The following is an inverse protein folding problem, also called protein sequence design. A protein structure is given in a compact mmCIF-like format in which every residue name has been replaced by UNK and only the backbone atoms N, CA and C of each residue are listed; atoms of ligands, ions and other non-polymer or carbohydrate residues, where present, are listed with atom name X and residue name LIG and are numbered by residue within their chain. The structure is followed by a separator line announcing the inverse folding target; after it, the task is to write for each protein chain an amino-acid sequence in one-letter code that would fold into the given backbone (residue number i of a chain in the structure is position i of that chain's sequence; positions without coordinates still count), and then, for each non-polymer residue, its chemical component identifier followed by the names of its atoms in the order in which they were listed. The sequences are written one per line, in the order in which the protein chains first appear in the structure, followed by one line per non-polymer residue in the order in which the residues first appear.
data_IF_674466336631
#
_entry.id   IF_674466336631
#
_cell.length_a   1.000
_cell.length_b   1.000
_cell.length_c   1.000
_cell.angle_alpha   90.00
_cell.angle_beta   90.00
_cell.angle_gamma   90.00
#
_symmetry.space_group_name_H-M   'P 1'
#
loop_
_entity.id
_entity.type
_entity.pdbx_description
1 polymer ?
#
# COMPACT_ATOMS: atom_id res chain seq x y z
N UNK A 1 -33.43 -62.79 1.06
CA UNK A 1 -33.28 -61.52 1.90
C UNK A 1 -31.81 -61.04 1.95
N UNK A 2 -30.83 -61.76 1.55
CA UNK A 2 -28.92 -61.54 2.40
C UNK A 2 -28.75 -60.85 0.70
N UNK A 3 -28.94 -60.62 -0.27
CA UNK A 3 -28.11 -59.54 -1.36
C UNK A 3 -28.66 -58.05 -1.26
N UNK A 4 -29.62 -57.73 -0.49
CA UNK A 4 -30.05 -56.45 -0.35
C UNK A 4 -28.98 -55.85 0.79
N UNK A 5 -28.61 -56.36 1.91
CA UNK A 5 -28.13 -56.05 2.84
C UNK A 5 -26.63 -55.78 2.07
N UNK A 6 -25.82 -56.67 1.80
CA UNK A 6 -24.45 -56.71 1.13
C UNK A 6 -24.08 -55.81 0.18
N UNK A 7 -25.41 -55.08 -0.87
CA UNK A 7 -25.41 -54.69 -1.56
C UNK A 7 -25.21 -53.20 -0.84
N UNK A 8 -25.79 -52.79 -0.20
CA UNK A 8 -26.02 -51.32 0.51
C UNK A 8 -24.89 -51.40 1.67
N UNK A 9 -24.06 -52.09 2.36
CA UNK A 9 -22.53 -52.26 2.78
C UNK A 9 -21.27 -51.67 1.74
N UNK A 10 -21.86 -52.51 0.81
CA UNK A 10 -20.76 -52.14 -0.20
C UNK A 10 -20.87 -50.55 -1.02
N UNK A 11 -22.20 -50.47 -1.01
CA UNK A 11 -22.60 -48.84 -1.56
C UNK A 11 -21.89 -47.62 -0.29
N UNK A 12 -22.57 -48.14 1.20
CA UNK A 12 -21.75 -46.98 2.06
C UNK A 12 -20.47 -47.12 2.03
N UNK A 13 -19.42 -48.02 2.16
CA UNK A 13 -18.20 -48.11 2.08
C UNK A 13 -17.80 -46.76 0.70
N UNK A 14 -18.29 -47.29 -0.63
CA UNK A 14 -17.83 -46.19 -1.66
C UNK A 14 -18.30 -44.87 -1.76
N UNK A 15 -19.61 -44.44 -0.79
CA UNK A 15 -20.22 -43.28 -0.53
C UNK A 15 -19.19 -42.74 0.59
N UNK A 16 -18.49 -43.39 1.29
CA UNK A 16 -17.80 -43.08 2.46
C UNK A 16 -15.95 -42.46 2.00
N UNK A 17 -15.91 -43.30 0.67
CA UNK A 17 -14.50 -43.78 -0.35
C UNK A 17 -14.61 -42.14 -0.69
N UNK A 18 -15.61 -41.80 -1.39
CA UNK A 18 -16.16 -40.72 -1.99
C UNK A 18 -16.32 -39.53 -1.27
N UNK A 19 -17.09 -39.52 -0.41
CA UNK A 19 -17.02 -38.25 0.71
C UNK A 19 -15.62 -37.83 1.55
N UNK A 20 -14.12 -38.87 1.62
CA UNK A 20 -13.19 -38.64 2.06
C UNK A 20 -12.20 -38.24 0.81
N UNK A 21 -12.48 -38.82 -0.19
CA UNK A 21 -11.94 -37.98 -1.31
C UNK A 21 -12.45 -36.40 -1.90
N UNK A 22 -13.26 -36.38 -1.68
CA UNK A 22 -14.05 -34.90 -1.72
C UNK A 22 -13.23 -33.63 -0.63
N UNK A 23 -13.98 -34.61 0.86
CA UNK A 23 -12.97 -33.88 1.74
C UNK A 23 -11.58 -33.50 1.63
N UNK A 24 -10.89 -34.76 1.10
CA UNK A 24 -9.20 -34.60 0.93
C UNK A 24 -8.99 -33.86 -0.18
N UNK A 25 -9.59 -33.66 -1.34
CA UNK A 25 -9.56 -32.69 -2.41
C UNK A 25 -10.14 -31.26 -2.04
N UNK A 26 -10.36 -31.04 -1.09
CA UNK A 26 -11.31 -29.80 -0.54
C UNK A 26 -10.25 -29.13 0.15
N UNK A 27 -10.03 -30.00 1.27
CA UNK A 27 -9.00 -29.56 2.22
C UNK A 27 -7.57 -29.07 1.44
N UNK A 28 -6.90 -30.03 0.46
CA UNK A 28 -6.18 -29.63 -0.45
C UNK A 28 -6.16 -28.31 -1.40
N UNK A 29 -7.31 -27.75 -1.87
CA UNK A 29 -7.64 -26.69 -2.52
C UNK A 29 -7.62 -25.56 -1.87
N UNK A 30 -8.24 -25.61 -0.52
CA UNK A 30 -7.88 -24.57 0.49
C UNK A 30 -6.84 -24.23 0.97
N UNK A 31 -5.96 -25.28 1.11
CA UNK A 31 -4.62 -24.60 1.73
C UNK A 31 -3.60 -24.43 0.73
N UNK A 32 -3.92 -24.86 -0.88
CA UNK A 32 -3.66 -24.01 -2.08
C UNK A 32 -3.70 -22.80 -1.85
N UNK A 33 -5.12 -21.82 -2.32
CA UNK A 33 -5.64 -21.21 -1.95
C UNK A 33 -5.37 -20.49 -1.08
N UNK A 34 -5.18 -20.61 0.33
CA UNK A 34 -4.96 -20.01 1.22
C UNK A 34 -3.18 -19.43 0.98
N UNK A 35 -2.28 -20.63 0.88
CA UNK A 35 -0.52 -20.16 0.56
C UNK A 35 -0.68 -18.87 -0.91
N UNK A 36 -0.98 -19.00 -2.16
CA UNK A 36 -1.79 -17.99 -2.74
C UNK A 36 -1.78 -16.74 -2.32
N UNK A 37 -2.86 -16.31 -1.81
CA UNK A 37 -3.24 -15.57 -0.70
C UNK A 37 -2.23 -14.74 0.01
N UNK A 38 -1.67 -15.41 1.03
CA UNK A 38 -0.26 -14.93 1.80
C UNK A 38 1.15 -14.14 0.57
N UNK A 39 1.28 -15.29 -0.96
CA UNK A 39 2.03 -14.59 -1.36
C UNK A 39 1.67 -13.26 -1.92
N UNK A 40 0.44 -12.81 -2.88
CA UNK A 40 -0.56 -12.11 -3.17
C UNK A 40 -0.22 -10.95 -1.99
N UNK A 41 -0.32 -11.19 -0.61
CA UNK A 41 -0.34 -10.05 0.28
C UNK A 41 1.09 -9.69 0.57
N UNK A 42 2.34 -10.28 0.35
CA UNK A 42 3.58 -10.48 0.62
C UNK A 42 3.83 -9.14 -0.72
N UNK A 43 3.08 -9.89 -2.04
CA UNK A 43 3.61 -8.76 -2.82
C UNK A 43 3.78 -7.23 -2.94
N UNK A 44 1.84 -7.28 -2.10
CA UNK A 44 1.39 -5.87 -2.04
C UNK A 44 2.14 -5.21 -1.22
N UNK A 45 2.64 -5.80 -0.10
CA UNK A 45 3.31 -4.90 1.20
C UNK A 45 4.34 -4.14 0.04
N UNK A 46 5.45 -5.20 -0.23
CA UNK A 46 6.37 -4.78 -1.51
C UNK A 46 6.05 -3.52 -2.16
N UNK A 47 5.16 -3.99 -2.82
CA UNK A 47 5.12 -3.04 -4.06
C UNK A 47 4.59 -1.23 -3.28
N UNK A 48 3.79 -1.36 -2.10
CA UNK A 48 3.26 -0.60 -1.81
C UNK A 48 4.32 0.20 -0.88
N UNK A 49 5.52 -0.77 -0.47
CA UNK A 49 7.03 -0.07 0.19
C UNK A 49 7.65 0.73 -1.11
N UNK A 50 7.93 0.20 -2.13
CA UNK A 50 8.49 0.46 -3.22
C UNK A 50 7.53 1.83 -3.96
N UNK A 51 6.48 2.16 -3.89
CA UNK A 51 5.62 3.54 -4.57
C UNK A 51 6.18 4.08 -3.40
N UNK A 52 5.99 4.23 -1.96
CA UNK A 52 6.07 4.90 -1.15
C UNK A 52 7.95 5.36 -1.01
N UNK A 53 8.73 4.39 -1.23
CA UNK A 53 10.31 4.62 -1.29
C UNK A 53 10.28 5.77 -2.56
N UNK A 54 9.81 5.36 -3.66
CA UNK A 54 9.70 5.97 -5.23
C UNK A 54 9.10 7.70 -5.25
N UNK A 55 7.82 7.73 -4.38
CA UNK A 55 7.27 9.44 -4.08
C UNK A 55 8.48 10.06 -3.15
N UNK A 56 9.36 9.21 -2.03
CA UNK A 56 9.99 10.18 -1.72
C UNK A 56 11.30 10.38 -2.19
N UNK A 57 11.83 9.53 -3.39
CA UNK A 57 13.34 10.02 -3.83
C UNK A 57 12.74 11.41 -4.87
N UNK A 58 11.32 11.17 -6.04
CA UNK A 58 11.06 11.88 -6.57
C UNK A 58 10.35 13.15 -5.90
N UNK A 59 10.61 13.25 -4.87
CA UNK A 59 9.59 14.87 -4.01
C UNK A 59 10.64 15.62 -4.36
N UNK A 60 11.79 15.60 -3.99
CA UNK A 60 12.85 17.32 -3.80
C UNK A 60 12.84 17.59 -5.99
N UNK A 61 12.67 16.62 -6.51
CA UNK A 61 12.75 16.81 -7.89
C UNK A 61 11.09 17.50 -8.04
N UNK A 62 9.96 16.89 -7.56
CA UNK A 62 8.72 17.35 -7.68
C UNK A 62 8.49 19.04 -6.91
N UNK A 63 9.05 19.21 -5.72
CA UNK A 63 9.28 20.59 -5.41
C UNK A 63 9.80 21.94 -5.82
N UNK A 64 10.92 21.18 -6.40
CA UNK A 64 11.39 21.78 -7.64
C UNK A 64 10.95 22.49 -8.80
N UNK A 65 10.18 21.09 -8.83
CA UNK A 65 9.05 21.77 -10.03
C UNK A 65 7.99 23.18 -9.75
N UNK A 66 7.26 22.85 -8.43
CA UNK A 66 6.69 23.95 -8.53
C UNK A 66 7.02 25.04 -7.53
N UNK A 67 8.24 25.04 -7.18
CA UNK A 67 8.98 26.16 -7.17
C UNK A 67 9.07 27.11 -8.68
N UNK A 68 9.41 26.47 -9.64
CA UNK A 68 9.37 27.34 -10.69
C UNK A 68 8.02 27.31 -11.88
N UNK A 69 7.71 26.85 -11.20
CA UNK A 69 5.73 27.14 -11.61
C UNK A 69 4.92 27.49 -10.95
N UNK A 70 5.54 28.23 -9.74
CA UNK A 70 4.84 29.19 -9.04
C UNK A 70 3.18 28.04 -7.89
N UNK A 71 3.71 26.40 -8.20
CA UNK A 71 2.28 26.04 -7.95
C UNK A 71 2.71 25.33 -6.41
N UNK A 72 2.40 26.55 -5.41
CA UNK A 72 3.01 26.78 -4.18
C UNK A 72 1.27 25.42 -3.14
N UNK A 73 0.44 25.48 -3.95
CA UNK A 73 -0.97 24.88 -3.08
C UNK A 73 -0.41 23.10 -3.51
N UNK A 74 0.29 23.08 -4.41
CA UNK A 74 0.76 21.60 -4.76
C UNK A 74 2.11 20.94 -4.34
N UNK A 75 2.15 22.05 -4.09
CA UNK A 75 3.68 21.69 -3.46
C UNK A 75 3.71 21.40 -1.44
N UNK A 76 2.70 21.96 -1.24
CA UNK A 76 1.94 22.22 0.18
C UNK A 76 1.67 20.39 0.47
N UNK A 77 0.65 20.23 -0.77
CA UNK A 77 0.01 18.83 -0.58
C UNK A 77 0.67 17.99 -0.83
N UNK A 78 2.07 17.93 -1.55
CA UNK A 78 2.67 16.93 -1.58
C UNK A 78 4.20 16.22 -0.40
N UNK A 79 4.27 18.15 -0.29
CA UNK A 79 5.07 17.87 1.36
C UNK A 79 4.52 16.97 2.71
N UNK A 80 2.90 17.52 2.53
CA UNK A 80 2.06 17.01 3.39
C UNK A 80 2.31 15.46 3.52
N UNK A 81 1.77 15.06 2.15
CA UNK A 81 1.90 13.76 2.25
C UNK A 81 3.20 12.58 2.48
N UNK A 82 4.10 13.33 2.61
CA UNK A 82 5.61 12.92 2.74
C UNK A 82 6.28 13.04 4.01
N UNK A 83 5.49 13.80 5.22
CA UNK A 83 5.85 14.27 6.59
C UNK A 83 5.80 13.14 7.44
N UNK A 84 4.70 11.67 7.17
CA UNK A 84 4.63 10.52 7.75
C UNK A 84 5.76 9.59 7.45
N UNK A 85 6.20 9.60 6.79
CA UNK A 85 7.32 8.84 5.96
C UNK A 85 8.81 9.41 6.87
N UNK A 86 8.50 10.75 6.20
CA UNK A 86 10.40 11.52 6.90
C UNK A 86 9.75 11.49 8.64
N UNK A 87 9.09 11.57 8.82
CA UNK A 87 8.88 11.31 10.24
C UNK A 87 9.28 9.82 10.93
N UNK A 88 9.08 8.86 10.24
CA UNK A 88 9.81 7.59 10.42
C UNK A 88 11.05 7.11 10.05
N UNK A 89 11.40 7.49 8.47
CA UNK A 89 12.65 7.66 7.91
C UNK A 89 13.10 8.37 7.99
N UNK A 90 12.98 9.72 8.02
CA UNK A 90 14.23 11.04 7.68
C UNK A 90 15.01 11.24 8.00
N UNK A 91 15.26 10.58 9.40
CA UNK A 91 16.95 10.53 9.97
C UNK A 91 17.66 9.52 9.56
N UNK A 92 17.19 8.62 8.60
CA UNK A 92 18.19 7.37 8.10
C UNK A 92 18.09 7.15 7.12
N UNK A 93 17.06 6.33 6.34
CA UNK A 93 17.67 6.03 4.83
C UNK A 93 17.08 7.22 3.87
N UNK A 94 16.33 8.31 4.17
CA UNK A 94 16.23 9.10 3.38
C UNK A 94 16.45 10.35 3.76
N UNK A 95 17.50 10.80 4.60
CA UNK A 95 17.96 12.13 5.38
C UNK A 95 18.77 12.95 4.20
N UNK A 96 18.91 12.55 2.74
CA UNK A 96 19.26 13.49 1.85
C UNK A 96 18.24 14.81 1.10
N UNK A 97 17.00 13.30 0.95
CA UNK A 97 15.63 13.58 0.61
C UNK A 97 15.25 14.42 1.25
N UNK A 98 15.14 13.96 2.79
CA UNK A 98 14.35 14.87 3.54
C UNK A 98 15.28 16.40 3.78
N UNK A 99 16.40 16.52 3.30
CA UNK A 99 17.56 17.81 3.31
C UNK A 99 16.96 18.68 2.64
N UNK A 100 16.83 18.28 1.00
CA UNK A 100 16.65 18.66 -0.07
C UNK A 100 15.08 18.75 0.10
N UNK A 101 14.70 18.28 0.82
CA UNK A 101 12.84 18.52 0.62
C UNK A 101 12.75 19.82 1.81
N UNK A 102 13.14 19.82 2.48
CA UNK A 102 13.05 21.06 3.72
C UNK A 102 13.82 22.44 3.31
N UNK A 103 14.55 22.26 2.22
CA UNK A 103 15.32 23.62 1.66
C UNK A 103 14.35 24.28 0.67
N UNK A 104 13.73 22.85 -0.08
CA UNK A 104 12.87 23.55 -1.06
C UNK A 104 11.58 24.07 -0.36
N UNK A 105 11.22 23.56 0.70
CA UNK A 105 9.97 23.96 1.72
C UNK A 105 10.21 25.45 2.37
N UNK A 106 11.74 25.50 2.46
CA UNK A 106 11.99 26.72 3.09
C UNK A 106 12.32 27.78 2.05
N UNK A 107 12.45 27.57 1.15
CA UNK A 107 12.19 28.52 -0.18
C UNK A 107 10.54 29.08 -0.41
N UNK A 108 10.28 28.21 -0.67
CA UNK A 108 8.38 28.26 -1.02
C UNK A 108 7.80 29.34 0.47
N UNK A 109 8.20 28.65 1.44
CA UNK A 109 7.80 29.89 2.78
C UNK A 109 8.58 31.10 2.58
N UNK A 110 9.79 31.50 1.80
CA UNK A 110 9.68 32.54 2.03
C UNK A 110 9.40 33.16 0.72
N UNK A 111 9.16 32.72 -0.56
CA UNK A 111 7.78 33.23 -1.39
C UNK A 111 6.49 33.30 -1.12
N UNK A 112 6.09 32.77 -0.16
CA UNK A 112 4.89 33.06 0.80
C UNK A 112 4.98 34.06 1.21
N UNK A 113 5.66 34.58 2.34
CA UNK A 113 6.15 35.48 2.81
C UNK A 113 6.01 36.85 2.65
N UNK A 114 6.55 36.98 1.44
CA UNK A 114 6.52 37.94 0.30
C UNK A 114 5.08 38.32 -0.03
N UNK A 115 3.80 37.57 0.38
CA UNK A 115 2.34 37.67 0.15
C UNK A 115 1.57 37.32 1.15
N UNK A 116 1.76 38.15 2.26
CA UNK A 116 0.82 38.14 3.70
C UNK A 116 -0.49 37.85 3.17
N UNK A 117 -1.02 38.64 2.33
CA UNK A 117 -2.13 38.79 2.02
C UNK A 117 -3.68 37.58 1.73
N UNK A 118 -2.80 36.42 0.68
CA UNK A 118 -3.36 35.30 0.30
C UNK A 118 -3.73 34.57 0.89
N UNK A 119 -2.80 34.23 2.49
CA UNK A 119 -3.59 33.44 3.46
C UNK A 119 -4.92 34.02 4.43
N UNK A 120 -5.27 35.04 4.20
CA UNK A 120 -6.18 35.82 4.68
C UNK A 120 -7.25 35.55 3.53
N UNK A 121 -7.22 35.68 2.47
CA UNK A 121 -8.50 35.35 1.56
C UNK A 121 -9.02 33.74 1.50
N UNK A 122 -7.98 32.75 1.75
CA UNK A 122 -8.57 31.57 1.97
C UNK A 122 -9.10 30.93 2.64
N UNK A 123 -8.96 31.74 4.12
CA UNK A 123 -9.89 31.43 5.46
C UNK A 123 -10.99 32.26 5.34
N UNK A 124 -11.47 32.96 4.62
CA UNK A 124 -12.47 33.47 4.44
C UNK A 124 -13.99 33.17 3.69
N UNK A 125 -13.76 32.28 2.95
CA UNK A 125 -14.33 31.43 1.67
C UNK A 125 -14.26 30.17 1.61
#
# INVERSE_FOLDING_TARGET
MKSNIVGMEANMEQLLEKIMSVQCRSVGVNTSLSEKREHIEKLHRTRNLLRKVQFIYDLPARLGKCIKSEAYADAVKFYTGAIPIFKAYGDSSFHDCNRASEEAVTIIIKNLQVYPFFFLFLSFS
#
